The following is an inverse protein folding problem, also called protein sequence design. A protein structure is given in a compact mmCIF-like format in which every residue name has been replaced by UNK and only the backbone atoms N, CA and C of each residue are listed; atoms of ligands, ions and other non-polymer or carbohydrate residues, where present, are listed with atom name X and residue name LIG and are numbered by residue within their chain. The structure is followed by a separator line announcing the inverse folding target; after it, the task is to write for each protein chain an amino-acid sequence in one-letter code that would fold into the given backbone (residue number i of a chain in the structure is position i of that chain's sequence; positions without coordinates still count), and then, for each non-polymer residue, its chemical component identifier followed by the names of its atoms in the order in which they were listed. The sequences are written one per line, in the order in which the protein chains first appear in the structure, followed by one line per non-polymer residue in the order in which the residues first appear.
data_IF_175160271504
#
_entry.id   IF_175160271504
#
_cell.length_a   1.000
_cell.length_b   1.000
_cell.length_c   1.000
_cell.angle_alpha   90.00
_cell.angle_beta   90.00
_cell.angle_gamma   90.00
#
_symmetry.space_group_name_H-M   'P 1'
#
loop_
_entity.id
_entity.type
_entity.pdbx_description
1 polymer ?
#
# COMPACT_ATOMS: atom_id res chain seq x y z
N UNK A 1 -2.93 -19.62 7.15
CA UNK A 1 -3.39 -20.93 6.57
C UNK A 1 -2.89 -20.40 5.20
N UNK A 2 -2.38 -21.23 5.09
CA UNK A 2 -1.60 -21.49 3.47
C UNK A 2 -3.10 -21.32 1.88
N UNK A 3 -3.71 -19.92 1.99
CA UNK A 3 -4.23 -20.11 1.02
C UNK A 3 -3.95 -20.64 -0.49
N UNK A 4 -4.24 -21.11 -1.05
CA UNK A 4 -3.91 -21.70 -2.52
C UNK A 4 -4.13 -20.46 -3.64
N UNK A 5 -3.38 -20.68 -4.68
CA UNK A 5 -3.10 -19.47 -5.93
C UNK A 5 -4.16 -19.01 -5.97
N UNK A 6 -5.41 -19.51 -6.52
CA UNK A 6 -6.68 -18.61 -6.83
C UNK A 6 -6.99 -18.21 -5.90
N UNK A 7 -7.28 -18.65 -4.61
CA UNK A 7 -7.74 -17.80 -3.46
C UNK A 7 -7.14 -16.73 -2.96
N UNK A 8 -5.88 -16.52 -3.65
CA UNK A 8 -5.10 -15.40 -3.39
C UNK A 8 -5.54 -14.06 -4.67
N UNK A 9 -5.59 -14.51 -5.76
CA UNK A 9 -5.66 -14.19 -6.92
C UNK A 9 -7.43 -13.51 -6.94
N UNK A 10 -8.26 -14.28 -6.25
CA UNK A 10 -9.86 -14.00 -6.06
C UNK A 10 -9.91 -12.85 -4.67
N UNK A 11 -8.63 -12.79 -3.75
CA UNK A 11 -8.53 -12.21 -2.86
C UNK A 11 -8.33 -10.86 -2.83
N UNK A 12 -7.03 -10.65 -3.85
CA UNK A 12 -6.61 -9.19 -4.29
C UNK A 12 -7.84 -8.63 -5.00
N UNK A 13 -8.61 -9.10 -6.14
CA UNK A 13 -9.64 -9.05 -7.00
C UNK A 13 -10.45 -8.32 -6.20
N UNK A 14 -11.11 -8.78 -5.26
CA UNK A 14 -12.22 -8.24 -4.33
C UNK A 14 -11.53 -7.01 -3.46
N UNK A 15 -10.22 -7.25 -2.95
CA UNK A 15 -9.58 -6.39 -2.31
C UNK A 15 -9.66 -4.76 -3.12
N UNK A 16 -9.18 -5.15 -4.24
CA UNK A 16 -8.97 -4.11 -5.38
C UNK A 16 -10.17 -3.30 -5.71
N UNK A 17 -11.91 -4.01 -5.86
CA UNK A 17 -12.80 -3.80 -6.09
C UNK A 17 -13.38 -2.61 -4.84
N UNK A 18 -13.02 -3.34 -3.79
CA UNK A 18 -13.65 -2.55 -2.44
C UNK A 18 -13.05 -1.47 -2.52
N UNK A 19 -11.28 -1.36 -1.73
CA UNK A 19 -11.14 -0.46 -2.06
C UNK A 19 -11.20 1.28 -2.97
N UNK A 20 -11.31 0.70 -4.05
CA UNK A 20 -11.84 1.60 -5.40
C UNK A 20 -12.79 1.53 -5.55
N UNK A 21 -14.17 1.11 -4.69
CA UNK A 21 -15.41 1.52 -5.38
C UNK A 21 -15.83 3.01 -5.24
N UNK A 22 -15.02 3.85 -4.96
CA UNK A 22 -16.14 5.05 -4.93
C UNK A 22 -15.47 5.76 -5.77
N UNK A 23 -13.91 5.64 -6.82
CA UNK A 23 -13.52 5.72 -7.92
C UNK A 23 -13.79 5.03 -9.14
N UNK A 24 -13.14 6.31 -10.36
CA UNK A 24 -13.48 5.68 -11.13
C UNK A 24 -12.20 5.46 -11.98
N UNK A 25 -12.18 3.99 -12.66
CA UNK A 25 -11.12 3.16 -13.34
C UNK A 25 -10.47 4.03 -14.26
N UNK A 26 -9.08 4.35 -14.63
CA UNK A 26 -8.48 5.31 -15.43
C UNK A 26 -7.52 4.70 -16.66
N UNK A 27 -8.32 4.65 -17.64
CA UNK A 27 -8.46 3.10 -18.81
C UNK A 27 -7.22 3.87 -19.49
N UNK A 28 -6.70 5.07 -19.41
CA UNK A 28 -5.58 5.52 -19.99
C UNK A 28 -4.07 5.15 -19.94
N UNK A 29 -4.16 4.53 -18.31
CA UNK A 29 -2.39 3.92 -17.90
C UNK A 29 -2.84 2.65 -18.50
N UNK A 30 -1.05 2.52 -18.93
CA UNK A 30 -0.58 2.17 -19.32
C UNK A 30 0.23 0.60 -18.98
N UNK A 31 0.66 1.36 -17.98
CA UNK A 31 1.25 0.26 -16.49
C UNK A 31 0.03 -0.87 -15.45
N UNK A 32 -0.32 -0.91 -16.37
CA UNK A 32 -1.83 -1.80 -15.64
C UNK A 32 -1.51 -3.40 -15.38
N UNK A 33 -1.23 -3.72 -14.10
CA UNK A 33 -0.88 -5.30 -13.70
C UNK A 33 -2.46 -6.05 -13.19
N UNK A 34 -3.50 -7.17 -13.60
CA UNK A 34 -3.57 -8.32 -13.09
C UNK A 34 -3.36 -9.52 -12.82
N UNK A 35 -2.13 -9.28 -12.09
CA UNK A 35 -1.57 -10.75 -11.94
C UNK A 35 -2.19 -11.07 -10.55
N UNK A 36 -1.62 -12.54 -10.07
CA UNK A 36 -2.60 -13.06 -9.66
C UNK A 36 -1.53 -13.14 -8.06
N UNK A 37 -0.80 -12.61 -7.93
CA UNK A 37 -0.39 -12.14 -6.60
C UNK A 37 -0.19 -10.46 -6.71
N UNK A 38 -0.01 -10.15 -7.70
CA UNK A 38 0.30 -8.26 -7.67
C UNK A 38 -1.35 -7.65 -8.32
N UNK A 39 -1.54 -6.59 -7.96
CA UNK A 39 -2.35 -6.28 -8.76
C UNK A 39 -2.23 -4.63 -8.92
N UNK A 40 -2.15 -3.92 -9.65
CA UNK A 40 -1.74 -2.56 -10.32
C UNK A 40 -3.08 -1.76 -11.01
N UNK A 41 -3.52 -0.81 -10.81
CA UNK A 41 -4.64 0.01 -11.64
C UNK A 41 -4.18 1.62 -11.23
N UNK A 42 -4.89 2.57 -11.78
CA UNK A 42 -4.99 3.70 -11.87
C UNK A 42 -6.39 4.14 -12.09
N UNK A 43 -6.90 5.23 -11.12
CA UNK A 43 -7.88 5.76 -11.03
C UNK A 43 -8.66 7.19 -10.48
N UNK A 44 -9.04 7.28 -11.34
CA UNK A 44 -9.22 9.13 -11.69
C UNK A 44 -10.03 10.00 -9.83
N UNK A 45 -9.55 10.83 -9.94
CA UNK A 45 -10.07 11.82 -8.82
C UNK A 45 -10.74 13.12 -8.84
N UNK A 46 -11.73 13.67 -8.83
CA UNK A 46 -11.81 15.12 -9.15
C UNK A 46 -11.32 15.92 -8.08
N UNK A 47 -10.50 16.72 -8.96
CA UNK A 47 -9.33 17.39 -8.22
C UNK A 47 -10.35 19.13 -7.81
N UNK A 48 -10.54 18.94 -6.30
CA UNK A 48 -11.10 20.28 -5.92
C UNK A 48 -10.25 21.73 -6.25
N UNK A 49 -9.36 21.68 -6.03
CA UNK A 49 -7.98 22.90 -6.28
C UNK A 49 -7.85 23.05 -8.15
N UNK A 50 -8.70 24.39 -8.31
CA UNK A 50 -8.11 24.91 -9.46
C UNK A 50 -6.72 25.06 -9.53
N UNK A 51 -5.90 23.89 -9.82
CA UNK A 51 -4.78 24.08 -10.64
C UNK A 51 -4.87 24.10 -12.17
N UNK A 52 -4.98 25.24 -12.59
CA UNK A 52 -5.04 25.16 -14.12
C UNK A 52 -4.19 23.88 -14.54
N UNK A 53 -4.74 22.94 -15.97
CA UNK A 53 -4.31 22.41 -16.43
C UNK A 53 -2.61 22.45 -16.95
N UNK A 54 -2.63 23.61 -17.23
CA UNK A 54 -1.59 24.47 -17.95
C UNK A 54 -0.32 24.49 -17.29
N UNK A 55 -1.00 24.53 -15.64
CA UNK A 55 0.52 24.65 -14.46
C UNK A 55 0.70 23.42 -13.90
N UNK A 56 -0.41 22.28 -13.91
CA UNK A 56 -0.14 20.82 -13.03
C UNK A 56 0.10 19.91 -14.11
N UNK A 57 1.58 19.62 -14.88
CA UNK A 57 1.36 18.39 -15.81
C UNK A 57 1.09 17.21 -15.05
N UNK A 58 0.79 17.09 -13.92
CA UNK A 58 0.43 15.47 -13.24
C UNK A 58 -1.24 15.57 -13.00
N UNK A 59 -1.59 14.34 -14.43
CA UNK A 59 -2.93 13.64 -14.26
C UNK A 59 -3.53 13.86 -12.72
N UNK A 60 -4.79 14.23 -12.42
CA UNK A 60 -5.37 13.47 -11.18
C UNK A 60 -6.05 12.32 -11.21
N UNK A 61 -4.78 11.77 -10.97
CA UNK A 61 -4.66 10.38 -10.92
C UNK A 61 -4.00 9.28 -9.35
N UNK A 62 -4.87 9.00 -8.89
CA UNK A 62 -3.98 7.44 -8.10
C UNK A 62 -4.07 6.01 -8.64
N UNK A 63 -2.74 6.03 -8.16
CA UNK A 63 -2.00 4.05 -8.65
C UNK A 63 -2.32 3.41 -7.10
N UNK A 64 -3.32 2.62 -6.78
CA UNK A 64 -3.57 1.50 -6.12
C UNK A 64 -2.97 0.52 -6.59
N UNK A 65 -1.84 -0.29 -5.64
CA UNK A 65 -0.36 -1.40 -5.75
C UNK A 65 -1.52 -1.98 -4.82
N UNK A 66 -1.62 -3.51 -5.15
CA UNK A 66 -1.69 -4.39 -4.24
C UNK A 66 -1.02 -6.01 -4.35
N UNK A 67 -0.09 -6.03 -3.36
CA UNK A 67 0.69 -7.15 -3.35
C UNK A 67 0.69 -8.26 -2.12
N UNK A 68 0.91 -9.57 -2.94
CA UNK A 68 1.10 -10.79 -1.84
C UNK A 68 2.09 -11.38 -2.47
N UNK A 69 3.33 -10.84 -2.29
CA UNK A 69 4.74 -11.67 -2.35
C UNK A 69 5.24 -11.84 -0.92
N UNK A 70 5.01 -11.09 0.13
CA UNK A 70 5.25 -11.35 1.25
C UNK A 70 4.61 -12.21 2.27
N UNK A 71 4.75 -13.18 2.72
CA UNK A 71 5.13 -14.16 3.69
C UNK A 71 5.70 -13.91 5.27
N UNK A 72 5.54 -12.38 5.80
CA UNK A 72 5.95 -12.23 6.86
C UNK A 72 5.75 -13.73 8.06
N UNK A 73 7.24 -14.34 8.26
CA UNK A 73 7.14 -15.44 9.19
C UNK A 73 8.69 -15.65 9.65
N UNK A 74 9.17 -15.31 10.75
CA UNK A 74 8.11 -15.09 12.04
C UNK A 74 7.72 -13.07 11.54
N UNK A 75 6.92 -12.95 12.67
CA UNK A 75 6.33 -11.53 12.81
C UNK A 75 6.21 -10.89 13.66
N UNK A 76 6.10 -9.89 13.90
CA UNK A 76 5.87 -9.48 15.22
C UNK A 76 4.46 -8.11 14.96
N UNK A 77 4.02 -7.83 15.67
CA UNK A 77 2.83 -6.94 15.92
C UNK A 77 3.67 -5.42 15.79
N UNK A 78 3.27 -4.53 14.99
CA UNK A 78 4.22 -3.11 15.02
C UNK A 78 2.75 -1.99 15.25
N UNK A 79 2.69 -0.74 16.01
CA UNK A 79 2.06 0.27 15.51
C UNK A 79 2.43 0.72 13.96
N UNK A 80 1.86 1.02 12.97
CA UNK A 80 2.04 2.25 11.90
C UNK A 80 1.26 3.30 11.63
N UNK A 81 1.70 4.18 11.58
CA UNK A 81 0.83 5.27 11.52
C UNK A 81 0.95 5.53 9.80
N UNK A 82 -0.21 5.96 8.83
CA UNK A 82 -0.37 6.69 7.73
C UNK A 82 0.68 7.63 7.74
N UNK A 83 1.10 8.04 6.41
CA UNK A 83 2.01 9.09 6.12
C UNK A 83 1.17 10.72 6.07
N UNK A 84 -0.34 10.35 5.80
CA UNK A 84 -1.34 11.58 5.49
C UNK A 84 -1.80 11.74 6.95
N UNK A 85 -1.34 11.01 7.70
CA UNK A 85 -1.85 10.72 9.38
C UNK A 85 -0.83 12.08 10.01
N UNK A 86 0.54 11.73 9.71
CA UNK A 86 1.69 12.63 10.61
C UNK A 86 1.30 13.96 9.95
N UNK A 87 1.04 14.20 8.79
CA UNK A 87 1.02 15.37 7.98
C UNK A 87 0.04 16.09 8.79
N UNK A 88 -1.18 15.42 8.86
CA UNK A 88 -2.43 16.15 9.30
C UNK A 88 -2.33 16.47 10.93
N UNK A 89 -1.81 16.17 11.49
CA UNK A 89 -1.24 16.27 12.90
C UNK A 89 -0.43 17.36 13.21
N UNK A 90 0.97 17.46 12.48
CA UNK A 90 1.52 18.47 11.99
C UNK A 90 0.91 20.07 11.31
N UNK A 91 -0.51 19.86 11.06
CA UNK A 91 -1.07 20.69 10.96
C UNK A 91 -2.24 21.04 11.84
N UNK A 92 -2.03 20.51 12.80
CA UNK A 92 -3.35 20.52 13.91
C UNK A 92 -4.93 20.12 13.51
N UNK A 93 -4.95 19.13 12.96
CA UNK A 93 -6.39 18.97 11.85
C UNK A 93 -5.86 17.15 12.63
N UNK A 94 -6.20 16.79 13.44
CA UNK A 94 -6.86 15.56 14.30
C UNK A 94 -8.12 15.51 14.27
N UNK A 95 -9.20 16.54 14.10
CA UNK A 95 -10.57 16.67 13.97
C UNK A 95 -11.09 15.65 12.75
N UNK A 96 -9.76 15.46 11.44
CA UNK A 96 -10.03 15.29 10.23
C UNK A 96 -9.25 13.59 10.58
N UNK A 97 -8.25 13.81 11.13
CA UNK A 97 -8.20 11.79 11.27
C UNK A 97 -8.83 10.97 12.42
N UNK A 98 -9.83 11.80 12.97
CA UNK A 98 -10.51 11.00 13.51
C UNK A 98 -11.78 10.62 13.03
N UNK A 99 -12.21 12.19 11.70
CA UNK A 99 -13.36 11.93 10.72
C UNK A 99 -13.57 10.91 9.83
N UNK A 100 -11.94 10.17 9.17
CA UNK A 100 -11.75 9.31 8.18
C UNK A 100 -11.15 8.16 8.54
N UNK A 101 -11.01 8.46 9.87
CA UNK A 101 -10.25 7.09 10.61
C UNK A 101 -9.01 6.83 10.37
N UNK A 102 -8.37 7.62 10.27
CA UNK A 102 -7.08 7.87 9.84
C UNK A 102 -5.68 7.57 11.51
N UNK A 103 -6.02 6.77 12.45
CA UNK A 103 -5.68 6.72 13.04
C UNK A 103 -4.38 5.45 12.99
N UNK A 104 -3.25 5.67 13.96
CA UNK A 104 -2.58 4.45 13.88
C UNK A 104 -2.70 2.62 13.97
N UNK A 105 -2.57 1.88 13.35
CA UNK A 105 -3.14 0.94 13.54
C UNK A 105 -2.18 -0.36 13.46
N UNK A 106 -2.58 -1.52 14.15
CA UNK A 106 -1.45 -2.50 13.91
C UNK A 106 -1.19 -3.46 12.66
N UNK A 107 -0.29 -3.72 12.71
CA UNK A 107 0.19 -4.44 11.38
C UNK A 107 1.61 -5.70 11.82
N UNK A 108 0.68 -6.78 11.06
CA UNK A 108 2.11 -7.78 11.23
C UNK A 108 3.24 -7.66 9.98
N UNK A 109 4.29 -7.60 10.75
CA UNK A 109 5.61 -6.93 10.00
C UNK A 109 6.76 -8.44 10.15
N UNK A 110 7.32 -8.26 9.26
CA UNK A 110 8.63 -9.54 8.91
C UNK A 110 9.38 -9.19 10.13
N UNK A 111 9.77 -9.90 11.20
CA UNK A 111 10.73 -9.71 12.24
C UNK A 111 11.97 -9.76 12.19
N UNK A 112 12.90 -8.58 11.99
CA UNK A 112 14.19 -8.35 11.96
C UNK A 112 15.26 -8.82 12.52
N UNK A 113 14.90 -9.90 13.66
CA UNK A 113 15.82 -10.79 14.18
C UNK A 113 16.21 -11.85 13.16
N UNK A 114 15.50 -12.70 12.09
CA UNK A 114 15.51 -13.40 11.89
C UNK A 114 16.64 -12.72 10.33
N UNK A 115 15.95 -12.11 9.64
CA UNK A 115 16.99 -10.85 9.20
C UNK A 115 17.83 -10.71 9.11
N UNK A 116 18.31 -9.80 10.35
CA UNK A 116 19.80 -9.91 10.78
C UNK A 116 20.62 -11.34 10.95
N UNK A 117 19.99 -11.79 11.56
CA UNK A 117 20.78 -13.28 11.69
C UNK A 117 21.43 -14.05 10.56
N UNK A 118 20.26 -14.00 9.36
CA UNK A 118 20.80 -14.36 8.20
C UNK A 118 21.80 -13.70 7.32
N UNK A 119 21.45 -12.25 7.10
CA UNK A 119 22.84 -11.82 6.83
C UNK A 119 23.27 -11.36 7.70
N UNK A 120 23.82 -11.39 8.96
CA UNK A 120 25.10 -11.98 9.27
C UNK A 120 26.55 -13.05 9.07
N UNK A 121 25.44 -14.10 9.07
CA UNK A 121 25.70 -15.67 8.38
C UNK A 121 26.32 -15.75 7.29
N UNK A 122 24.92 -14.75 6.16
CA UNK A 122 25.52 -14.75 5.13
C UNK A 122 27.13 -13.64 4.64
N UNK A 123 27.26 -13.03 5.57
CA UNK A 123 28.52 -11.84 6.02
C UNK A 123 29.56 -12.91 6.27
N UNK A 124 29.48 -13.50 7.05
CA UNK A 124 30.35 -14.26 8.05
C UNK A 124 31.09 -15.60 6.57
N UNK A 125 29.89 -16.06 5.80
CA UNK A 125 30.36 -16.86 4.89
C UNK A 125 30.81 -16.42 3.52
N UNK A 126 30.97 -15.22 2.94
CA UNK A 126 31.76 -14.69 2.33
C UNK A 126 33.06 -14.31 2.81
N UNK A 127 33.23 -13.90 4.05
CA UNK A 127 34.58 -13.59 4.83
C UNK A 127 35.85 -14.69 5.11
N UNK A 128 35.08 -15.77 4.71
CA UNK A 128 35.69 -17.17 4.74
C UNK A 128 36.35 -17.29 3.34
#
# INVERSE_FOLDING_TARGET
ENMSGNQVKMLLSNLMKEVTASLTEDKSFSDISKGSKYRKQAFSYDAQVGLDVSVNPIPSRIVVEISAFANPFPYEKRMIEPFVTTYLKKRNMEDVVTQYHLEPFELNVLSLRQTLCEKTVSLIRFSI
#
